data_IF_227422091925
#
_entry.id   IF_227422091925
#
_cell.length_a   1.000
_cell.length_b   1.000
_cell.length_c   1.000
_cell.angle_alpha   90.00
_cell.angle_beta   90.00
_cell.angle_gamma   90.00
#
_symmetry.space_group_name_H-M   'P 1'
#
loop_
_entity.id
_entity.type
_entity.pdbx_description
1 polymer ?
#
# COMPACT_ATOMS: atom_id res chain seq x y z
N UNK A 1 11.50 -6.84 4.52
CA UNK A 1 11.28 -5.85 3.03
C UNK A 1 11.36 -4.35 3.52
N UNK A 2 11.91 -3.28 3.28
CA UNK A 2 11.95 -2.24 3.72
C UNK A 2 12.67 -1.28 4.73
N UNK A 3 13.50 -0.73 4.92
CA UNK A 3 14.20 0.15 6.16
C UNK A 3 13.69 -0.22 7.28
N UNK A 4 12.64 0.79 7.44
CA UNK A 4 12.03 0.59 8.83
C UNK A 4 11.86 -0.86 9.70
N UNK A 5 11.22 -1.88 8.79
CA UNK A 5 10.79 -3.49 9.41
C UNK A 5 12.51 -3.83 9.67
N UNK A 6 13.66 -3.62 8.95
CA UNK A 6 14.79 -4.17 8.87
C UNK A 6 15.30 -3.60 10.18
N UNK A 7 15.26 -2.25 10.21
CA UNK A 7 15.85 -1.39 11.83
C UNK A 7 15.47 -2.14 12.95
N UNK A 8 13.92 -2.45 13.09
CA UNK A 8 12.79 -2.94 14.06
C UNK A 8 13.16 -4.33 14.41
N UNK A 9 13.69 -5.60 13.23
CA UNK A 9 13.51 -6.48 13.77
C UNK A 9 15.27 -6.40 13.81
N UNK A 10 16.31 -6.01 13.45
CA UNK A 10 17.53 -5.77 14.36
C UNK A 10 17.96 -6.13 15.04
N UNK A 11 16.94 -4.53 15.89
CA UNK A 11 17.17 -4.49 17.22
C UNK A 11 16.37 -5.34 18.22
N UNK A 12 15.69 -5.96 17.93
CA UNK A 12 14.94 -7.45 18.37
C UNK A 12 15.63 -8.96 18.04
N UNK A 13 16.91 -9.06 17.54
CA UNK A 13 17.64 -10.54 16.80
C UNK A 13 17.53 -11.40 18.04
N UNK A 14 17.57 -10.94 19.24
CA UNK A 14 16.91 -11.91 20.22
C UNK A 14 15.92 -12.96 20.14
N UNK A 15 14.81 -11.75 19.58
CA UNK A 15 13.70 -12.76 19.60
C UNK A 15 13.02 -13.41 18.05
N UNK A 16 13.77 -12.57 17.15
CA UNK A 16 13.70 -13.02 15.62
C UNK A 16 14.81 -13.80 15.01
N UNK A 17 14.86 -14.44 14.14
CA UNK A 17 15.59 -14.93 12.99
C UNK A 17 15.74 -14.32 11.61
N UNK A 18 16.46 -13.35 11.35
CA UNK A 18 16.67 -12.64 9.93
C UNK A 18 17.35 -13.77 9.47
N UNK A 19 16.79 -14.45 8.27
CA UNK A 19 17.39 -14.97 7.22
C UNK A 19 17.85 -14.10 6.08
N UNK A 20 17.04 -13.48 5.32
CA UNK A 20 17.28 -12.37 4.56
C UNK A 20 16.75 -11.16 4.58
N UNK A 21 17.34 -10.17 4.16
CA UNK A 21 17.08 -8.94 3.90
C UNK A 21 17.09 -8.28 2.50
N UNK A 22 15.91 -7.72 2.07
CA UNK A 22 15.48 -7.23 0.91
C UNK A 22 15.44 -5.54 0.76
N UNK A 23 16.54 -5.13 -0.05
CA UNK A 23 16.76 -3.49 0.28
C UNK A 23 16.48 -3.12 -1.32
N UNK A 24 16.49 -2.36 -1.72
CA UNK A 24 16.88 -1.44 -2.52
C UNK A 24 15.89 -1.73 -3.65
N UNK A 25 14.38 -1.91 -3.02
CA UNK A 25 13.55 -2.20 -4.19
C UNK A 25 13.07 -0.99 -5.23
N UNK A 26 12.75 -0.37 -6.05
CA UNK A 26 11.98 0.33 -6.51
C UNK A 26 10.92 0.69 -5.71
N UNK A 27 10.55 2.47 -5.88
CA UNK A 27 9.07 2.84 -5.60
C UNK A 27 8.40 2.38 -5.96
N UNK A 28 8.40 1.31 -7.47
CA UNK A 28 7.02 0.72 -8.01
C UNK A 28 7.64 -0.82 -8.30
N UNK A 29 7.33 -1.69 -7.22
CA UNK A 29 7.78 -2.79 -7.31
C UNK A 29 7.73 -3.64 -8.69
N UNK A 30 8.21 -3.66 -9.35
CA UNK A 30 8.60 -4.91 -10.47
C UNK A 30 8.96 -6.58 -10.13
N UNK A 31 7.94 -7.07 -11.24
CA UNK A 31 7.67 -8.61 -11.56
C UNK A 31 9.08 -9.43 -11.31
N UNK A 32 10.15 -9.12 -11.61
CA UNK A 32 11.25 -9.49 -11.45
C UNK A 32 11.71 -9.91 -9.74
N UNK A 33 11.68 -8.41 -9.19
CA UNK A 33 12.34 -8.33 -7.61
C UNK A 33 10.98 -9.20 -7.60
N UNK A 34 9.67 -9.48 -7.15
CA UNK A 34 8.52 -10.23 -6.74
C UNK A 34 8.98 -11.83 -7.37
N UNK A 35 9.80 -12.01 -8.05
CA UNK A 35 10.02 -13.38 -8.93
C UNK A 35 11.73 -13.70 -8.04
N UNK A 36 12.23 -12.67 -7.64
CA UNK A 36 13.11 -13.03 -6.99
C UNK A 36 13.29 -13.68 -5.24
N UNK A 37 12.23 -12.96 -5.25
CA UNK A 37 11.96 -13.28 -3.55
C UNK A 37 11.38 -14.20 -3.14
N UNK A 38 10.07 -14.51 -4.80
CA UNK A 38 9.10 -15.72 -4.17
C UNK A 38 10.07 -16.96 -4.51
N UNK A 39 11.41 -17.32 -5.19
CA UNK A 39 12.10 -18.09 -5.65
C UNK A 39 12.85 -18.28 -3.93
N UNK A 40 13.02 -17.39 -3.41
CA UNK A 40 13.74 -17.25 -2.26
C UNK A 40 12.87 -18.11 -0.95
N UNK A 41 11.89 -17.42 -1.02
CA UNK A 41 11.08 -18.23 0.04
C UNK A 41 10.05 -19.17 -0.66
N UNK A 42 10.53 -19.84 -1.97
CA UNK A 42 10.17 -21.09 -2.18
C UNK A 42 11.09 -22.00 -1.33
N UNK A 43 12.41 -21.85 -1.76
CA UNK A 43 13.20 -22.90 -1.47
C UNK A 43 13.49 -23.17 -0.23
N UNK A 44 13.40 -21.73 0.52
CA UNK A 44 13.30 -22.19 1.79
C UNK A 44 12.38 -22.98 2.52
N UNK A 45 11.03 -23.06 1.82
CA UNK A 45 9.98 -23.83 2.45
C UNK A 45 10.01 -25.67 2.11
N UNK A 46 10.55 -25.48 0.42
CA UNK A 46 10.76 -26.60 0.31
C UNK A 46 11.56 -27.38 0.71
N UNK A 47 12.91 -26.69 1.46
CA UNK A 47 13.82 -27.31 2.37
C UNK A 47 12.96 -27.89 3.84
N UNK A 48 12.44 -27.78 4.13
CA UNK A 48 11.56 -28.22 5.07
C UNK A 48 11.74 -27.39 6.39
N UNK A 49 12.47 -26.34 6.17
CA UNK A 49 12.67 -25.60 7.36
C UNK A 49 11.94 -24.99 7.77
N UNK A 50 10.78 -24.66 7.20
CA UNK A 50 9.89 -23.47 7.63
C UNK A 50 8.13 -24.57 7.31
N UNK A 51 7.10 -24.24 8.42
CA UNK A 51 6.23 -25.22 7.93
C UNK A 51 4.97 -23.76 7.14
N UNK A 52 4.96 -23.22 7.66
CA UNK A 52 4.24 -22.25 7.43
C UNK A 52 5.01 -20.38 6.93
N UNK A 53 4.83 -20.10 6.03
CA UNK A 53 5.08 -18.54 5.00
C UNK A 53 4.15 -17.59 5.43
N UNK A 54 3.87 -17.05 5.97
CA UNK A 54 2.40 -15.37 6.18
C UNK A 54 3.56 -14.41 5.79
N UNK A 55 2.48 -13.47 4.86
CA UNK A 55 2.89 -12.21 4.47
C UNK A 55 2.31 -10.96 5.44
N UNK A 56 2.86 -10.10 6.10
CA UNK A 56 2.54 -8.74 6.76
C UNK A 56 2.68 -7.54 5.79
N UNK A 57 1.40 -7.07 5.24
CA UNK A 57 1.62 -5.57 4.27
C UNK A 57 0.30 -5.12 4.61
N UNK A 58 0.34 -3.92 3.64
CA UNK A 58 -0.58 -2.57 4.53
C UNK A 58 -1.50 -3.11 3.25
N UNK A 59 -2.63 -3.37 3.15
CA UNK A 59 -3.60 -3.11 2.01
C UNK A 59 -4.30 -1.96 1.55
N UNK A 60 -3.95 -1.71 0.35
CA UNK A 60 -4.47 -0.18 0.03
C UNK A 60 -6.09 -0.56 -0.42
N UNK A 61 -7.12 0.27 0.57
CA UNK A 61 -8.54 0.43 0.57
C UNK A 61 -8.68 1.62 -0.47
N UNK A 62 -8.49 2.72 -0.07
CA UNK A 62 -8.32 3.56 -0.34
C UNK A 62 -7.74 5.02 -0.09
N UNK A 63 -7.16 5.95 -1.03
CA UNK A 63 -6.64 7.20 -0.45
C UNK A 63 -6.40 7.93 1.08
N UNK A 64 -7.19 7.39 1.77
CA UNK A 64 -7.34 7.91 3.06
C UNK A 64 -7.24 6.79 4.10
N UNK A 65 -7.55 5.55 3.41
CA UNK A 65 -7.51 4.41 4.70
C UNK A 65 -6.61 3.61 3.89
N UNK A 66 -5.69 2.81 4.68
CA UNK A 66 -4.97 1.55 4.42
C UNK A 66 -5.35 0.60 5.78
N UNK A 67 -4.89 -0.49 5.82
CA UNK A 67 -5.12 -1.88 6.59
C UNK A 67 -4.01 -2.31 6.79
N UNK A 68 -3.09 -2.81 7.89
CA UNK A 68 -2.28 -3.69 8.21
C UNK A 68 -3.13 -5.34 7.89
N UNK A 69 -2.07 -5.99 7.36
CA UNK A 69 -2.57 -7.48 7.00
C UNK A 69 -1.97 -8.43 7.21
N UNK A 70 -2.53 -9.68 7.45
CA UNK A 70 -1.53 -10.93 7.68
C UNK A 70 -2.03 -11.71 6.31
N UNK A 71 -1.27 -12.56 5.71
CA UNK A 71 -2.11 -13.31 4.97
C UNK A 71 -0.86 -14.41 4.91
N UNK A 72 -1.64 -15.75 4.70
CA UNK A 72 -0.69 -16.79 4.46
C UNK A 72 -0.53 -17.33 2.80
N UNK A 73 0.50 -17.52 3.00
CA UNK A 73 0.80 -17.87 1.21
C UNK A 73 1.40 -19.08 0.80
N UNK A 74 1.69 -20.05 2.50
CA UNK A 74 1.98 -21.30 2.19
C UNK A 74 2.05 -21.79 3.00
N UNK A 75 0.95 -23.53 3.61
CA UNK A 75 0.77 -23.79 2.59
C UNK A 75 -0.42 -23.08 2.18
N UNK A 76 -0.73 -23.70 0.97
CA UNK A 76 -2.52 -23.20 0.45
C UNK A 76 -3.49 -23.62 0.63
N UNK A 77 -4.20 -23.54 1.32
CA UNK A 77 -5.72 -23.94 1.48
C UNK A 77 -6.65 -23.17 0.94
N UNK A 78 -7.56 -23.76 0.40
CA UNK A 78 -8.69 -23.57 -0.43
C UNK A 78 -9.76 -22.16 -0.29
N UNK A 79 -9.40 -21.90 1.16
CA UNK A 79 -10.30 -20.88 1.87
C UNK A 79 -9.34 -19.39 1.67
N UNK A 80 -7.96 -19.81 2.11
CA UNK A 80 -7.18 -18.75 1.77
C UNK A 80 -6.77 -18.08 0.38
N UNK A 81 -7.29 -18.75 -0.75
CA UNK A 81 -6.61 -17.94 -2.02
C UNK A 81 -7.63 -17.13 -2.63
N UNK A 82 -9.05 -16.52 -1.69
CA UNK A 82 -10.19 -16.04 -2.02
C UNK A 82 -10.03 -15.15 -0.51
N UNK A 83 -9.45 -14.03 -0.57
CA UNK A 83 -9.91 -12.74 0.24
C UNK A 83 -11.33 -12.54 0.67
N UNK A 84 -11.72 -12.75 1.75
CA UNK A 84 -13.29 -12.58 1.85
C UNK A 84 -13.57 -10.92 1.43
N UNK A 85 -12.62 -9.85 1.15
CA UNK A 85 -12.86 -9.07 0.45
C UNK A 85 -12.86 -8.35 -0.65
N UNK A 86 -11.87 -9.69 -1.31
CA UNK A 86 -11.71 -9.58 -2.88
C UNK A 86 -13.20 -9.37 -3.80
N UNK A 87 -13.25 -8.63 -4.69
CA UNK A 87 -14.45 -8.44 -5.37
C UNK A 87 -14.35 -8.80 -6.76
N UNK A 88 -14.98 -10.26 -7.14
CA UNK A 88 -14.65 -10.92 -8.05
C UNK A 88 -15.11 -10.03 -9.47
N UNK A 89 -14.69 -9.03 -10.35
CA UNK A 89 -15.40 -8.69 -11.57
C UNK A 89 -15.33 -9.02 -12.92
N UNK A 90 -16.82 -10.03 -13.20
CA UNK A 90 -17.05 -10.37 -14.50
C UNK A 90 -17.72 -9.38 -15.18
N UNK A 91 -16.88 -9.33 -16.52
CA UNK A 91 -16.93 -9.13 -17.66
C UNK A 91 -18.83 -9.74 -18.42
N UNK A 92 -19.99 -8.99 -18.24
CA UNK A 92 -21.32 -9.98 -19.12
C UNK A 92 -21.58 -9.04 -19.92
N UNK A 93 -21.83 -9.77 -21.19
CA UNK A 93 -22.70 -8.84 -22.39
C UNK A 93 -24.35 -8.98 -21.96
N UNK A 94 -24.66 -7.97 -21.64
CA UNK A 94 -26.05 -7.57 -21.46
C UNK A 94 -26.88 -6.45 -22.55
N UNK A 95 -27.57 -7.16 -23.61
CA UNK A 95 -27.86 -6.51 -24.17
C UNK A 95 -27.68 -5.45 -25.48
N UNK A 96 -26.16 -6.60 -25.83
CA UNK A 96 -25.05 -5.90 -26.88
C UNK A 96 -24.23 -4.97 -25.48
N UNK A 97 -24.08 -4.45 -24.85
CA UNK A 97 -23.41 -4.07 -24.27
C UNK A 97 -22.62 -4.76 -23.15
N UNK A 98 -21.08 -4.56 -22.78
CA UNK A 98 -20.12 -4.79 -22.03
C UNK A 98 -20.75 -3.79 -20.37
N UNK A 99 -20.83 -4.79 -19.65
CA UNK A 99 -21.14 -4.60 -18.16
C UNK A 99 -20.47 -5.24 -17.42
N UNK A 100 -20.09 -4.59 -16.45
CA UNK A 100 -19.35 -5.21 -15.31
C UNK A 100 -20.20 -5.45 -14.32
N UNK A 101 -19.81 -6.88 -14.02
CA UNK A 101 -20.68 -7.28 -12.68
C UNK A 101 -19.89 -7.69 -11.96
N UNK A 102 -20.06 -7.45 -10.33
CA UNK A 102 -19.44 -7.76 -9.58
C UNK A 102 -20.06 -8.78 -8.54
N UNK A 103 -19.04 -9.82 -8.45
CA UNK A 103 -19.82 -11.01 -7.70
C UNK A 103 -18.99 -11.27 -6.33
N UNK A 104 -19.71 -11.53 -5.45
CA UNK A 104 -19.34 -11.77 -4.48
C UNK A 104 -18.21 -13.41 -4.20
N UNK A 105 -16.84 -13.18 -4.08
CA UNK A 105 -16.07 -14.20 -3.81
C UNK A 105 -16.46 -15.76 -2.89
N UNK A 106 -17.37 -15.14 -2.27
CA UNK A 106 -17.61 -16.19 -0.97
C UNK A 106 -18.31 -16.80 -1.06
N UNK A 107 -19.28 -16.79 -2.50
CA UNK A 107 -20.93 -17.80 -2.86
C UNK A 107 -20.67 -18.09 -4.49
N UNK A 108 -19.17 -17.92 -4.95
CA UNK A 108 -18.59 -18.21 -6.16
C UNK A 108 -18.06 -19.47 -5.87
N UNK A 109 -18.34 -20.78 -5.61
CA UNK A 109 -17.97 -21.68 -5.70
C UNK A 109 -18.35 -22.28 -7.05
N UNK A 110 -17.14 -21.89 -8.06
CA UNK A 110 -17.19 -22.43 -9.43
C UNK A 110 -16.73 -24.45 -9.50
N UNK A 111 -18.48 -24.25 -9.74
CA UNK A 111 -18.82 -25.98 -9.95
C UNK A 111 -18.17 -26.30 -11.21
N UNK A 112 -16.92 -27.13 -11.56
CA UNK A 112 -16.05 -26.97 -12.55
C UNK A 112 -17.45 -27.69 -13.46
N UNK A 113 -17.93 -27.30 -15.14
CA UNK A 113 -18.34 -27.93 -15.62
C UNK A 113 -18.29 -30.00 -15.82
N UNK A 114 -19.57 -30.52 -15.30
CA UNK A 114 -18.80 -31.95 -15.46
C UNK A 114 -17.93 -32.95 -16.67
N UNK A 115 -17.86 -31.92 -17.43
CA UNK A 115 -17.12 -32.37 -18.74
C UNK A 115 -15.53 -31.56 -18.96
N UNK A 116 -15.36 -30.92 -17.75
CA UNK A 116 -13.96 -30.56 -17.86
C UNK A 116 -12.86 -31.39 -17.74
N UNK A 117 -12.18 -31.71 -18.48
CA UNK A 117 -11.08 -32.49 -18.16
C UNK A 117 -9.83 -32.37 -18.44
N UNK A 118 -8.97 -32.28 -17.74
CA UNK A 118 -7.29 -31.54 -17.19
C UNK A 118 -6.61 -32.93 -17.98
N UNK A 119 -5.90 -32.11 -19.09
CA UNK A 119 -4.81 -32.73 -19.83
C UNK A 119 -3.76 -33.22 -19.14
N UNK A 120 -3.65 -32.84 -18.48
CA UNK A 120 -2.89 -33.66 -16.91
C UNK A 120 -2.70 -33.46 -15.16
N UNK A 121 -1.88 -34.26 -15.23
CA UNK A 121 -2.72 -34.67 -13.46
C UNK A 121 -3.04 -33.15 -12.72
N UNK A 122 -3.88 -33.46 -11.64
CA UNK A 122 -3.94 -32.20 -10.79
C UNK A 122 -2.75 -31.54 -10.07
N UNK A 123 -1.69 -32.70 -9.38
CA UNK A 123 -0.51 -32.69 -8.94
C UNK A 123 0.39 -31.67 -9.51
N UNK A 124 0.60 -32.30 -10.97
CA UNK A 124 1.82 -31.34 -12.05
C UNK A 124 1.04 -30.19 -12.24
N UNK A 125 -0.44 -29.92 -12.32
CA UNK A 125 -1.31 -28.56 -12.89
C UNK A 125 -0.25 -27.68 -11.49
N UNK A 126 -1.10 -28.16 -10.30
CA UNK A 126 -0.57 -27.34 -9.13
C UNK A 126 1.18 -26.84 -9.08
N UNK A 127 1.91 -27.95 -9.15
CA UNK A 127 3.22 -27.93 -9.38
C UNK A 127 3.99 -26.99 -9.79
N UNK A 128 3.09 -26.57 -11.39
CA UNK A 128 3.69 -25.76 -12.13
C UNK A 128 3.16 -24.22 -11.98
N UNK A 129 1.64 -24.35 -11.35
CA UNK A 129 1.16 -22.99 -10.98
C UNK A 129 1.59 -22.30 -9.55
N UNK A 130 2.11 -23.01 -8.96
CA UNK A 130 1.97 -22.40 -7.29
C UNK A 130 3.56 -21.74 -7.41
N UNK A 131 4.78 -21.68 -8.28
CA UNK A 131 5.68 -20.30 -8.18
C UNK A 131 4.88 -18.90 -8.91
N UNK A 132 3.96 -19.18 -9.88
CA UNK A 132 3.26 -18.33 -10.41
C UNK A 132 2.67 -17.19 -9.21
N UNK A 133 2.01 -18.65 -9.25
CA UNK A 133 1.04 -17.63 -7.67
C UNK A 133 1.65 -17.13 -6.37
N UNK A 134 2.74 -17.67 -6.00
CA UNK A 134 3.44 -16.90 -5.11
C UNK A 134 4.44 -15.56 -5.54
N UNK A 135 4.69 -15.84 -6.70
CA UNK A 135 4.88 -14.52 -7.65
C UNK A 135 4.26 -13.41 -7.65
N UNK A 136 3.17 -13.74 -7.90
CA UNK A 136 1.45 -12.80 -7.98
C UNK A 136 1.19 -12.05 -7.13
N UNK A 137 0.89 -13.12 -5.89
CA UNK A 137 0.67 -12.35 -4.24
C UNK A 137 1.64 -11.59 -4.09
N UNK A 138 3.32 -11.92 -3.92
CA UNK A 138 4.17 -11.29 -3.56
C UNK A 138 4.08 -9.75 -4.16
N UNK A 139 4.29 -10.01 -5.81
CA UNK A 139 3.64 -9.06 -6.63
C UNK A 139 2.83 -7.64 -6.04
N UNK A 140 1.42 -8.54 -5.44
CA UNK A 140 0.02 -7.51 -5.49
C UNK A 140 0.64 -6.76 -4.09
N UNK A 141 0.89 -7.81 -2.90
CA UNK A 141 1.19 -7.39 -1.69
C UNK A 141 2.37 -6.13 -1.80
N UNK A 142 3.14 -6.20 -2.34
CA UNK A 142 4.50 -4.99 -2.77
C UNK A 142 3.86 -3.73 -3.35
N UNK A 143 3.04 -4.07 -4.40
CA UNK A 143 2.42 -2.82 -5.19
C UNK A 143 1.25 -2.18 -4.47
N UNK A 144 0.14 -2.96 -3.40
CA UNK A 144 -0.59 -2.59 -2.40
C UNK A 144 -0.09 -1.72 -1.09
N UNK A 145 1.23 -2.27 -0.79
CA UNK A 145 2.19 -1.55 0.26
C UNK A 145 2.46 -0.39 -0.35
N UNK A 146 3.47 -0.27 -1.37
CA UNK A 146 3.73 1.25 -2.14
C UNK A 146 2.52 1.97 -2.57
N UNK A 147 1.91 1.31 -3.19
CA UNK A 147 0.26 2.48 -3.08
C UNK A 147 0.02 3.23 -1.69
N UNK A 148 -0.04 2.46 -0.80
CA UNK A 148 -0.74 3.07 0.60
C UNK A 148 0.44 3.86 1.06
N UNK A 149 1.54 3.87 1.13
CA UNK A 149 2.72 4.39 1.09
C UNK A 149 2.56 5.99 0.47
N UNK A 150 2.04 5.55 -1.10
CA UNK A 150 2.00 7.30 -1.54
C UNK A 150 0.55 8.20 -1.57
N UNK A 151 -0.19 7.15 -1.11
CA UNK A 151 -1.45 7.84 -0.62
C UNK A 151 -1.21 8.82 0.81
N UNK A 152 -0.77 7.76 1.90
CA UNK A 152 -0.32 8.79 2.44
C UNK A 152 0.70 9.88 2.88
N UNK A 153 1.54 9.67 1.90
CA UNK A 153 2.46 11.05 1.43
C UNK A 153 1.79 11.81 0.90
N UNK A 154 1.20 11.44 0.02
CA UNK A 154 -0.04 12.72 -0.88
C UNK A 154 -0.84 13.30 -0.23
N UNK A 155 -1.89 12.78 0.98
CA UNK A 155 -2.37 12.86 1.83
C UNK A 155 -1.48 14.23 2.81
N UNK A 156 -0.39 13.62 3.42
CA UNK A 156 0.42 14.73 4.00
C UNK A 156 0.99 15.48 3.55
N UNK A 157 1.33 15.47 1.96
CA UNK A 157 1.53 16.75 1.87
C UNK A 157 0.68 17.71 1.25
N UNK A 158 -0.46 17.35 0.85
CA UNK A 158 -1.83 18.56 0.75
C UNK A 158 -1.73 19.08 1.82
N UNK A 159 -1.90 18.28 3.10
CA UNK A 159 -2.37 18.76 4.58
C UNK A 159 -1.46 19.69 4.73
N UNK A 160 0.02 19.55 4.69
CA UNK A 160 0.88 20.73 4.98
C UNK A 160 0.79 21.87 3.80
N UNK A 161 0.44 21.79 2.50
CA UNK A 161 -0.03 22.95 1.55
C UNK A 161 -1.38 23.67 2.10
N UNK A 162 -1.73 22.91 2.72
CA UNK A 162 -3.25 23.76 3.35
C UNK A 162 -2.56 24.60 4.28
N UNK A 163 -1.90 24.17 5.36
CA UNK A 163 -1.81 24.39 6.33
C UNK A 163 -0.70 25.44 6.50
N UNK A 164 0.34 25.36 5.21
CA UNK A 164 0.92 26.90 4.53
C UNK A 164 0.45 27.74 4.13
N UNK A 165 -0.31 27.62 3.53
CA UNK A 165 -1.34 29.06 2.66
C UNK A 165 -2.30 29.31 4.16
N UNK A 166 -2.46 28.54 4.99
CA UNK A 166 -3.31 29.15 6.29
C UNK A 166 -2.36 30.61 6.96
N UNK A 167 -1.04 29.48 7.28
CA UNK A 167 0.08 30.40 7.92
C UNK A 167 0.57 31.48 7.59
N UNK A 168 0.56 31.58 5.84
CA UNK A 168 0.97 32.72 4.52
C UNK A 168 -0.22 33.99 5.52
N UNK A 169 -1.53 33.37 5.05
CA UNK A 169 -2.28 34.25 5.07
C UNK A 169 -3.10 34.82 6.88
N UNK A 170 -2.55 34.28 7.78
CA UNK A 170 -2.28 34.63 9.02
C UNK A 170 -0.99 35.50 9.03
N UNK A 171 0.36 35.46 8.68
CA UNK A 171 1.59 36.70 8.44
C UNK A 171 0.83 37.68 7.80
N UNK A 172 0.87 37.69 6.58
CA UNK A 172 -0.28 38.55 5.82
C UNK A 172 -0.63 39.62 6.77
N UNK A 173 -1.85 39.38 7.06
CA UNK A 173 -2.84 40.21 8.14
C UNK A 173 -1.86 40.94 9.25
N UNK A 174 -1.06 40.09 9.29
CA UNK A 174 -0.25 40.36 11.08
C UNK A 174 1.03 41.49 10.73
N UNK A 175 1.23 41.12 9.18
CA UNK A 175 2.18 42.31 8.63
C UNK A 175 1.45 43.37 8.33
N UNK A 176 0.27 43.46 7.46
CA UNK A 176 -0.54 44.60 7.27
C UNK A 176 -0.93 45.13 8.73
N UNK A 177 -1.42 44.76 9.64
CA UNK A 177 -1.61 45.48 10.87
C UNK A 177 -0.62 45.87 11.70
N UNK A 178 0.88 45.41 11.62
CA UNK A 178 2.04 46.07 12.04
C UNK A 178 2.58 47.22 11.09
N UNK A 179 1.85 46.62 10.10
CA UNK A 179 2.49 48.00 8.88
C UNK A 179 2.11 49.57 9.01
N UNK A 180 0.41 49.15 9.36
CA UNK A 180 -0.34 50.75 9.53
C UNK A 180 -0.31 50.71 11.06
N UNK A 181 0.29 49.85 11.99
CA UNK A 181 0.16 50.27 13.25
C UNK A 181 1.76 51.53 13.32
N UNK A 182 3.01 51.01 12.23
CA UNK A 182 3.76 51.67 12.63
C UNK A 182 3.86 53.13 11.59
N UNK A 183 2.89 53.19 10.66
CA UNK A 183 2.46 54.38 9.84
C UNK A 183 1.52 55.22 10.47
N UNK A 184 0.62 54.52 11.29
CA UNK A 184 0.11 55.35 11.95
C UNK A 184 0.79 56.84 13.26
N UNK A 185 1.60 55.63 14.00
CA UNK A 185 2.59 55.96 14.40
C UNK A 185 3.31 56.98 14.17
N UNK A 186 4.15 56.53 12.82
CA UNK A 186 4.70 58.29 12.28
C UNK A 186 4.23 59.49 12.05
N UNK A 187 2.73 58.98 11.96
CA UNK A 187 1.89 59.98 11.35
C UNK A 187 1.89 61.13 13.02
N UNK A 188 1.67 60.53 13.86
CA UNK A 188 1.33 61.40 14.92
C UNK A 188 2.40 61.51 15.63
N UNK A 189 3.39 61.20 15.37
CA UNK A 189 5.15 61.80 15.76
C UNK A 189 5.43 63.35 14.80
N UNK A 190 5.12 62.94 13.32
CA UNK A 190 4.52 64.55 12.80
C UNK A 190 3.70 65.47 13.59
N UNK A 191 2.23 64.94 13.68
CA UNK A 191 1.07 65.62 13.82
C UNK A 191 2.05 66.30 15.54
N UNK A 192 2.35 65.55 16.36
CA UNK A 192 2.66 66.08 17.55
C UNK A 192 4.25 66.92 17.59
N UNK A 193 4.55 66.98 16.65
CA UNK A 193 6.03 68.01 16.55
C UNK A 193 5.29 69.16 16.18
N UNK A 194 4.24 68.86 14.84
CA UNK A 194 3.94 70.29 13.89
C UNK A 194 3.11 71.23 15.29
N UNK A 195 2.42 70.63 16.23
CA UNK A 195 1.29 71.28 17.01
C UNK A 195 2.57 71.89 18.87
N UNK A 196 3.82 71.58 18.98
CA UNK A 196 4.47 71.98 19.77
C UNK A 196 5.27 72.77 19.45
N UNK A 197 5.41 73.64 17.99
CA UNK A 197 6.29 74.71 17.86
C UNK A 197 4.77 75.89 17.29
#
# INVERSE_FOLDING_TARGET
MGRKAITYFQNRASQYTIRATFTGLEQVPTAAEANGIANEVLAEFLSGSTDRVEIIYTKFINLVNSKPVVQTLLPLDAQDIADPDDEMFRLVTKDGQLTVETVDVANAQPALPSDFVFEQSPEQLLNSLLPLYLSNQLLRSLQEAAASELASRMTAMNNASDNAKALAKTLTLDYNKARQAAITQEILEVVGGASAM
#
